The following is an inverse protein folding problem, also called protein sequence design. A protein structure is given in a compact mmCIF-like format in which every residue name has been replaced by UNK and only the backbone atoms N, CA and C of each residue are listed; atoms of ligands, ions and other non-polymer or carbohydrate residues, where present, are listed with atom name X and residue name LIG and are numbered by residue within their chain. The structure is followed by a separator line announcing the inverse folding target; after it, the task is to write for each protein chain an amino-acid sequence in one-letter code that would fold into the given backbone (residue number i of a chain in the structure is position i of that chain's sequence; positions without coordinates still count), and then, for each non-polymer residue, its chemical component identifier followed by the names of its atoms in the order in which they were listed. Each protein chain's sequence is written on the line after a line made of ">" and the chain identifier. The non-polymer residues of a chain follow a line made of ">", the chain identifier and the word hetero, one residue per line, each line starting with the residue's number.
data_IF_509264115975
#
_entry.id   IF_509264115975
#
_cell.length_a   1.000
_cell.length_b   1.000
_cell.length_c   1.000
_cell.angle_alpha   90.00
_cell.angle_beta   90.00
_cell.angle_gamma   90.00
#
_symmetry.space_group_name_H-M   'P 1'
#
loop_
_entity.id
_entity.type
_entity.pdbx_description
1 polymer ?
#
# COMPACT_ATOMS: atom_id res chain seq x y z
N UNK A 1 -35.71 -8.37 40.75
CA UNK A 1 -35.72 -8.63 39.30
C UNK A 1 -34.28 -7.86 39.16
N UNK A 2 -33.39 -8.42 37.87
CA UNK A 2 -31.74 -7.99 37.60
C UNK A 2 -32.82 -7.40 36.35
N UNK A 3 -32.13 -6.39 36.19
CA UNK A 3 -31.35 -5.88 34.67
C UNK A 3 -30.70 -4.43 34.82
N UNK A 4 -29.63 -4.42 35.34
CA UNK A 4 -28.43 -4.04 33.87
C UNK A 4 -28.29 -2.91 33.37
N UNK A 5 -28.08 -1.47 34.24
CA UNK A 5 -27.98 -0.52 33.07
C UNK A 5 -26.67 -0.46 32.81
N UNK A 6 -26.04 -1.19 32.27
CA UNK A 6 -24.52 -0.85 31.79
C UNK A 6 -24.19 -0.41 30.47
N UNK A 7 -23.78 1.22 30.32
CA UNK A 7 -23.66 1.73 28.77
C UNK A 7 -22.57 1.01 28.93
N UNK A 8 -22.61 0.68 27.49
CA UNK A 8 -21.15 0.49 26.95
C UNK A 8 -21.69 1.20 25.19
N UNK A 9 -21.07 2.62 25.38
CA UNK A 9 -20.91 3.36 23.88
C UNK A 9 -19.80 2.55 23.54
N UNK A 10 -19.57 1.59 22.75
CA UNK A 10 -18.77 1.22 22.03
C UNK A 10 -17.69 2.03 20.92
N UNK A 11 -16.66 2.85 21.61
CA UNK A 11 -15.12 3.23 21.60
C UNK A 11 -15.19 2.90 19.78
N UNK A 12 -15.27 3.48 18.93
CA UNK A 12 -14.74 3.33 17.79
C UNK A 12 -13.30 3.76 18.05
N UNK A 13 -12.35 2.64 17.81
CA UNK A 13 -10.86 2.79 17.91
C UNK A 13 -10.03 4.21 16.93
N UNK A 14 -10.75 5.22 17.36
CA UNK A 14 -9.93 6.17 16.22
C UNK A 14 -8.80 5.81 15.60
N UNK A 15 -9.27 5.87 14.08
CA UNK A 15 -7.81 5.93 12.90
C UNK A 15 -7.11 6.86 13.73
N UNK A 16 -5.81 5.86 13.86
CA UNK A 16 -4.38 6.41 13.83
C UNK A 16 -4.13 7.46 12.73
N UNK A 17 -3.48 8.49 12.87
CA UNK A 17 -3.37 9.38 11.82
C UNK A 17 -1.82 9.07 11.60
N UNK A 18 -1.69 7.70 10.82
CA UNK A 18 -0.33 7.68 10.18
C UNK A 18 0.38 8.43 9.52
N UNK A 19 0.41 9.76 10.07
CA UNK A 19 1.24 10.66 9.27
C UNK A 19 2.77 10.03 9.47
N UNK A 20 3.53 10.93 8.14
CA UNK A 20 4.51 9.98 7.63
C UNK A 20 5.74 9.99 8.65
N UNK A 21 6.26 8.50 8.51
CA UNK A 21 7.67 8.94 8.82
C UNK A 21 8.30 8.87 7.57
N UNK A 22 8.78 10.39 7.50
CA UNK A 22 9.78 11.22 7.44
C UNK A 22 11.16 10.40 7.41
N UNK A 23 11.89 9.29 6.36
CA UNK A 23 12.85 9.47 6.65
C UNK A 23 13.51 9.77 4.96
N UNK A 24 14.75 11.20 5.71
CA UNK A 24 15.66 11.83 4.82
C UNK A 24 16.42 11.76 4.38
N UNK A 25 16.77 12.16 3.53
CA UNK A 25 18.18 12.44 2.66
C UNK A 25 18.72 11.77 1.24
N UNK A 26 19.28 12.11 0.48
CA UNK A 26 19.04 12.81 -0.51
C UNK A 26 18.90 12.33 -1.98
N UNK A 27 18.38 12.45 -2.80
CA UNK A 27 18.11 12.75 -4.71
C UNK A 27 18.50 11.11 -4.99
N UNK A 28 18.30 10.20 -3.97
CA UNK A 28 18.55 8.39 -4.81
C UNK A 28 16.78 8.21 -4.41
N UNK A 29 16.71 6.96 -5.63
CA UNK A 29 15.25 6.52 -5.90
C UNK A 29 14.63 6.30 -4.51
N UNK A 30 13.16 6.32 -3.91
CA UNK A 30 12.85 5.66 -2.96
C UNK A 30 12.67 4.21 -2.96
N UNK A 31 12.74 3.83 -3.93
CA UNK A 31 12.86 2.48 -4.25
C UNK A 31 14.13 1.98 -5.12
N UNK A 32 14.25 0.79 -4.96
CA UNK A 32 15.83 -0.07 -5.62
C UNK A 32 15.55 -1.03 -6.74
N UNK A 33 15.83 -1.29 -7.64
CA UNK A 33 15.68 -2.38 -8.66
C UNK A 33 15.56 -3.57 -7.98
N UNK A 34 14.66 -4.66 -8.76
CA UNK A 34 14.63 -5.60 -8.08
C UNK A 34 14.21 -5.77 -6.23
N UNK A 35 13.45 -4.66 -6.16
CA UNK A 35 12.86 -4.45 -4.53
C UNK A 35 11.79 -5.55 -4.83
N UNK A 36 10.85 -5.98 -3.66
CA UNK A 36 9.71 -6.10 -3.30
C UNK A 36 9.26 -4.84 -2.91
N UNK A 37 7.97 -4.84 -3.60
CA UNK A 37 6.89 -2.99 -3.27
C UNK A 37 5.66 -3.38 -3.26
N UNK A 38 4.60 -2.85 -2.67
CA UNK A 38 2.99 -3.14 -2.64
C UNK A 38 2.62 -1.93 -4.16
N UNK A 39 1.91 -2.20 -4.83
CA UNK A 39 1.37 -1.40 -6.07
C UNK A 39 -0.54 -1.65 -6.00
N UNK A 40 -0.70 -0.56 -5.78
CA UNK A 40 -2.31 -0.27 -6.30
C UNK A 40 -2.54 -0.82 -7.31
N UNK A 41 -3.48 -1.39 -7.67
CA UNK A 41 -4.52 -1.82 -8.64
C UNK A 41 -6.10 -1.90 -8.26
N UNK A 42 -6.59 -0.92 -9.51
CA UNK A 42 -8.03 -0.83 -8.62
C UNK A 42 -7.96 -0.40 -7.18
N UNK A 43 -9.44 -0.83 -6.72
CA UNK A 43 -8.98 -0.99 -5.48
C UNK A 43 -8.26 -1.68 -4.48
N UNK A 44 -7.47 -3.00 -4.74
CA UNK A 44 -6.76 -3.40 -4.08
C UNK A 44 -5.31 -3.01 -4.35
N UNK A 45 -4.54 -3.96 -3.16
CA UNK A 45 -2.99 -3.61 -3.45
C UNK A 45 -2.51 -5.18 -3.42
N UNK A 46 -1.66 -5.07 -4.31
CA UNK A 46 -1.03 -6.57 -4.65
C UNK A 46 0.71 -6.09 -4.45
N UNK A 47 1.20 -7.28 -4.41
CA UNK A 47 2.59 -7.87 -3.92
C UNK A 47 3.36 -7.37 -5.14
N UNK A 48 4.03 -6.74 -5.77
CA UNK A 48 4.79 -6.44 -7.04
C UNK A 48 6.19 -5.89 -6.58
N UNK A 49 6.63 -6.44 -7.97
CA UNK A 49 9.04 -6.38 -7.91
C UNK A 49 9.01 -5.16 -8.90
N UNK A 50 9.90 -4.39 -8.29
CA UNK A 50 10.11 -3.41 -9.15
C UNK A 50 11.24 -3.93 -10.33
N UNK A 51 11.68 -3.46 -10.97
CA UNK A 51 12.39 -4.07 -12.11
C UNK A 51 13.02 -3.34 -12.43
N UNK A 52 13.03 -1.89 -12.86
CA UNK A 52 13.56 -0.86 -13.06
C UNK A 52 12.74 0.54 -12.71
N UNK A 53 13.87 1.77 -12.64
CA UNK A 53 13.85 3.12 -12.23
C UNK A 53 14.18 3.69 -13.28
N UNK A 54 12.81 4.54 -13.46
CA UNK A 54 13.24 5.56 -14.57
C UNK A 54 12.84 7.23 -13.82
N UNK A 55 14.08 7.97 -13.93
CA UNK A 55 13.89 9.25 -13.27
C UNK A 55 14.28 10.28 -14.51
N UNK A 56 13.00 10.92 -15.01
CA UNK A 56 13.24 12.08 -15.92
C UNK A 56 11.96 13.21 -15.86
N UNK A 57 12.80 14.46 -16.03
CA UNK A 57 12.27 15.60 -15.80
C UNK A 57 11.73 15.49 -14.02
N UNK A 58 12.49 15.05 -13.02
CA UNK A 58 12.16 15.34 -11.82
C UNK A 58 10.88 14.50 -11.45
N UNK A 59 9.84 13.49 -12.45
CA UNK A 59 9.22 12.36 -12.34
C UNK A 59 10.03 11.42 -12.23
N UNK A 60 9.88 10.73 -11.04
CA UNK A 60 10.19 9.15 -10.80
C UNK A 60 9.18 8.19 -11.19
N UNK A 61 9.64 7.45 -12.10
CA UNK A 61 8.76 6.47 -12.96
C UNK A 61 9.14 4.91 -11.87
N UNK A 62 8.68 3.98 -11.95
CA UNK A 62 8.88 2.54 -11.26
C UNK A 62 8.05 1.54 -12.61
N UNK A 63 8.96 0.50 -13.25
CA UNK A 63 8.76 -0.43 -14.16
C UNK A 63 8.43 -1.62 -13.02
N UNK A 64 6.77 -2.14 -12.87
CA UNK A 64 6.34 -2.39 -11.41
C UNK A 64 5.77 -4.09 -12.75
N UNK A 65 6.51 -5.33 -12.21
CA UNK A 65 6.03 -6.56 -12.39
C UNK A 65 4.75 -7.07 -10.89
N UNK A 66 3.59 -7.43 -11.23
CA UNK A 66 3.17 -7.95 -10.41
C UNK A 66 3.04 -9.70 -9.88
N UNK A 67 3.87 -9.94 -8.66
CA UNK A 67 3.57 -11.11 -8.48
C UNK A 67 2.63 -11.91 -8.69
N UNK A 68 2.85 -12.90 -9.30
CA UNK A 68 1.68 -13.90 -9.80
C UNK A 68 0.91 -13.56 -11.60
N UNK A 69 1.31 -12.24 -11.94
CA UNK A 69 0.47 -12.38 -12.69
C UNK A 69 1.10 -11.69 -14.26
N UNK A 70 0.70 -12.05 -15.07
CA UNK A 70 1.57 -11.57 -16.82
C UNK A 70 2.29 -10.85 -17.03
N UNK A 71 3.18 -10.98 -18.03
CA UNK A 71 3.86 -9.60 -18.37
C UNK A 71 3.38 -8.81 -18.97
N UNK A 72 2.13 -9.00 -19.52
CA UNK A 72 1.80 -8.14 -20.03
C UNK A 72 1.12 -7.01 -19.29
N UNK A 73 1.08 -7.74 -18.07
CA UNK A 73 0.24 -5.74 -16.99
C UNK A 73 1.79 -5.39 -16.32
N UNK A 74 3.26 -5.65 -16.75
CA UNK A 74 3.87 -4.79 -16.70
C UNK A 74 3.69 -3.49 -16.98
N UNK A 75 4.12 -2.72 -15.96
CA UNK A 75 3.30 -0.99 -16.48
C UNK A 75 4.55 -0.14 -15.85
N UNK A 76 4.79 1.08 -16.31
CA UNK A 76 5.29 2.07 -15.71
C UNK A 76 4.46 2.94 -14.65
N UNK A 77 4.35 2.87 -13.64
CA UNK A 77 3.41 3.72 -12.48
C UNK A 77 4.86 4.51 -11.98
N UNK A 78 4.21 5.85 -11.39
CA UNK A 78 4.53 6.62 -10.70
C UNK A 78 5.00 6.32 -9.43
N UNK A 79 5.94 6.84 -8.73
CA UNK A 79 6.02 6.53 -7.61
C UNK A 79 4.85 6.65 -6.34
N UNK A 80 3.55 7.59 -6.70
CA UNK A 80 2.46 7.74 -6.13
C UNK A 80 1.73 6.44 -5.74
N UNK A 81 1.97 5.01 -6.98
CA UNK A 81 1.11 4.21 -6.82
C UNK A 81 1.87 2.75 -5.99
N UNK A 82 3.15 3.19 -5.93
CA UNK A 82 4.03 2.39 -5.07
C UNK A 82 4.14 2.25 -3.56
N UNK A 83 3.80 1.83 -3.02
CA UNK A 83 4.04 1.82 -1.38
C UNK A 83 5.35 0.77 -1.03
N UNK A 84 6.01 1.26 -0.33
CA UNK A 84 6.78 0.48 0.85
C UNK A 84 6.65 -0.97 1.36
N UNK A 85 6.99 -1.89 1.27
CA UNK A 85 6.68 -3.26 1.86
C UNK A 85 6.91 -2.89 3.24
N UNK A 86 5.15 -2.59 4.16
CA UNK A 86 5.80 -1.75 5.60
C UNK A 86 4.35 -2.34 5.99
N UNK A 87 4.39 -2.87 7.33
CA UNK A 87 3.10 -3.24 8.25
C UNK A 87 2.26 -2.88 7.94
N UNK A 88 1.91 -1.53 7.75
CA UNK A 88 1.32 -0.36 7.43
C UNK A 88 0.35 -0.40 6.00
N UNK A 89 1.19 -1.04 5.44
CA UNK A 89 0.88 -0.91 4.02
C UNK A 89 0.12 -2.66 3.79
N UNK A 90 0.97 -3.72 4.44
CA UNK A 90 0.65 -4.86 4.53
C UNK A 90 -0.46 -5.03 5.36
N UNK A 91 -0.96 -4.32 6.55
CA UNK A 91 -2.11 -4.05 6.92
C UNK A 91 -3.33 -3.67 5.98
N UNK A 92 -3.05 -2.53 5.46
CA UNK A 92 -4.39 -1.82 4.12
C UNK A 92 -4.27 -3.01 3.95
N UNK A 93 -3.58 -3.55 2.80
CA UNK A 93 -3.46 -4.73 1.98
C UNK A 93 -4.68 -5.77 2.19
N UNK A 94 -4.30 -6.29 3.69
CA UNK A 94 -5.29 -7.28 4.35
C UNK A 94 -6.95 -6.68 4.21
N UNK A 95 -6.77 -5.18 5.08
CA UNK A 95 -8.54 -4.41 5.01
C UNK A 95 -8.84 -4.20 3.65
N UNK A 96 -8.18 -3.71 2.67
CA UNK A 96 -8.89 -3.67 1.49
C UNK A 96 -9.07 -4.92 0.61
N UNK A 97 -8.44 -6.19 0.49
CA UNK A 97 -8.93 -7.48 0.46
C UNK A 97 -10.11 -8.07 1.41
N UNK A 98 -10.21 -7.81 2.15
CA UNK A 98 -11.24 -8.35 3.12
C UNK A 98 -12.56 -7.65 2.94
N UNK A 99 -12.14 -6.32 2.63
CA UNK A 99 -13.54 -5.23 1.96
C UNK A 99 -13.80 -5.60 1.07
N UNK A 100 -13.30 -6.15 -0.03
CA UNK A 100 -13.61 -6.35 -1.02
C UNK A 100 -14.47 -7.53 -1.44
N UNK A 101 -13.90 -8.72 -0.62
CA UNK A 101 -14.33 -10.30 -0.23
C UNK A 101 -15.84 -9.94 0.11
N UNK A 102 -15.91 -8.76 1.08
CA UNK A 102 -16.85 -8.71 1.91
C UNK A 102 -18.29 -8.03 1.28
N UNK A 103 -17.63 -7.56 0.01
CA UNK A 103 -18.92 -7.01 -1.49
C UNK A 103 -19.31 -7.76 -2.43
N UNK A 104 -18.47 -9.21 -2.20
CA UNK A 104 -19.40 -10.11 -3.19
C UNK A 104 -20.02 -11.20 -2.83
#
# INVERSE_FOLDING_TARGET
>A
MRDSREEKSSTMPETPPVAPAVEKTPCKTKFSESEKVLCFHGPLIYEAKCLKVQVKDKQIKYFIHYAGWNKNWDEWVPESRVLKLSDANLNRQKDLQKAHEASL
#
